data_IF_282234379191
#
_entry.id   IF_282234379191
#
_cell.length_a   1.000
_cell.length_b   1.000
_cell.length_c   1.000
_cell.angle_alpha   90.00
_cell.angle_beta   90.00
_cell.angle_gamma   90.00
#
_symmetry.space_group_name_H-M   'P 1'
#
loop_
_entity.id
_entity.type
_entity.pdbx_description
1 polymer ?
#
# COMPACT_ATOMS: atom_id res chain seq x y z
N UNK A 1 2.36 -24.55 -28.28
CA UNK A 1 1.14 -23.27 -28.06
C UNK A 1 0.96 -23.04 -26.73
N UNK A 2 1.43 -22.25 -26.43
CA UNK A 2 1.01 -21.78 -24.87
C UNK A 2 -0.35 -21.52 -24.47
N UNK A 3 -1.26 -22.11 -24.01
CA UNK A 3 -2.61 -21.71 -24.17
C UNK A 3 -2.54 -20.24 -22.66
N UNK A 4 -3.28 -19.47 -23.51
CA UNK A 4 -2.93 -18.09 -22.49
C UNK A 4 -4.78 -18.65 -21.99
N UNK A 5 -4.52 -18.98 -20.48
CA UNK A 5 -5.87 -18.71 -20.14
C UNK A 5 -6.38 -17.38 -19.55
N UNK A 6 -6.79 -16.66 -20.41
CA UNK A 6 -7.60 -15.10 -20.06
C UNK A 6 -8.13 -14.84 -19.50
N UNK A 7 -9.02 -16.32 -19.40
CA UNK A 7 -10.27 -16.03 -18.14
C UNK A 7 -10.10 -16.86 -16.40
N UNK A 8 -8.84 -17.21 -16.53
CA UNK A 8 -8.31 -17.88 -15.00
C UNK A 8 -8.75 -16.59 -13.68
N UNK A 9 -9.89 -16.73 -12.78
CA UNK A 9 -9.45 -15.67 -11.58
C UNK A 9 -8.12 -15.83 -10.90
N UNK A 10 -7.65 -17.02 -11.39
CA UNK A 10 -6.42 -16.65 -9.56
C UNK A 10 -5.52 -16.03 -10.65
N UNK A 11 -4.76 -15.31 -9.78
CA UNK A 11 -3.61 -14.31 -10.23
C UNK A 11 -2.71 -14.79 -10.67
N UNK A 12 -1.76 -14.91 -11.83
CA UNK A 12 -0.75 -15.55 -12.11
C UNK A 12 0.44 -15.19 -11.59
N UNK A 13 1.53 -16.27 -11.53
CA UNK A 13 2.87 -15.62 -10.46
C UNK A 13 3.66 -14.72 -10.96
N UNK A 14 3.75 -14.40 -12.23
CA UNK A 14 4.44 -12.87 -12.69
C UNK A 14 3.30 -11.82 -12.19
N UNK A 15 1.94 -11.54 -12.33
CA UNK A 15 0.86 -10.82 -11.58
C UNK A 15 1.57 -10.15 -10.27
N UNK A 16 1.56 -11.34 -9.90
CA UNK A 16 1.71 -10.82 -8.06
C UNK A 16 3.14 -10.35 -7.97
N UNK A 17 4.16 -10.97 -8.62
CA UNK A 17 5.23 -10.33 -8.84
C UNK A 17 5.54 -9.23 -9.24
N UNK A 18 4.46 -8.76 -10.47
CA UNK A 18 4.79 -7.21 -11.09
C UNK A 18 3.70 -6.20 -10.19
N UNK A 19 2.40 -7.04 -9.33
CA UNK A 19 2.20 -6.33 -8.53
C UNK A 19 2.66 -5.52 -7.07
N UNK A 20 3.52 -6.55 -6.73
CA UNK A 20 4.66 -6.30 -5.48
C UNK A 20 5.30 -5.81 -6.14
N UNK A 21 5.97 -5.04 -7.46
CA UNK A 21 6.97 -4.46 -7.73
C UNK A 21 6.54 -2.96 -8.07
N UNK A 22 5.33 -2.74 -8.45
CA UNK A 22 4.79 -1.41 -8.48
C UNK A 22 4.14 -0.57 -7.17
N UNK A 23 4.13 -1.39 -6.43
CA UNK A 23 3.26 -1.04 -5.01
C UNK A 23 4.41 -0.45 -4.22
N UNK A 24 4.60 0.60 -3.34
CA UNK A 24 5.84 0.60 -2.34
C UNK A 24 6.10 -0.36 -1.41
N UNK A 25 6.63 -1.00 -0.72
CA UNK A 25 6.98 -1.83 0.13
C UNK A 25 6.81 -0.91 1.46
N UNK A 26 7.79 0.41 1.81
CA UNK A 26 8.33 1.28 2.28
C UNK A 26 7.56 2.89 2.14
N UNK A 27 7.35 2.79 3.43
CA UNK A 27 6.96 4.85 3.10
C UNK A 27 7.73 5.52 2.38
N UNK A 28 9.60 5.37 2.67
CA UNK A 28 10.32 6.25 1.67
C UNK A 28 10.22 6.34 0.59
N UNK A 29 9.59 4.66 -0.17
CA UNK A 29 9.46 4.84 -1.76
C UNK A 29 7.55 4.66 -2.05
N UNK A 30 7.43 5.76 -1.32
CA UNK A 30 6.00 6.49 -1.48
C UNK A 30 5.85 7.92 -1.98
N UNK A 31 5.72 7.57 -3.48
CA UNK A 31 5.88 8.76 -4.37
C UNK A 31 4.70 10.10 -3.78
N UNK A 32 5.34 11.43 -3.30
CA UNK A 32 4.21 12.42 -3.01
C UNK A 32 3.73 12.31 -1.78
N UNK A 33 2.23 13.24 -1.58
CA UNK A 33 1.92 13.45 -0.18
C UNK A 33 2.63 13.08 0.81
N UNK A 34 3.95 13.78 1.16
CA UNK A 34 4.97 13.78 1.93
C UNK A 34 4.73 14.14 3.98
N UNK A 35 3.87 15.31 3.44
CA UNK A 35 3.06 15.65 4.90
C UNK A 35 2.12 14.76 5.44
N UNK A 36 1.39 14.17 4.72
CA UNK A 36 0.40 12.78 5.12
C UNK A 36 1.51 11.22 5.60
N UNK A 37 2.29 11.15 5.07
CA UNK A 37 3.07 10.29 5.43
C UNK A 37 4.04 10.28 6.76
N UNK A 38 4.52 11.36 6.88
CA UNK A 38 5.19 11.96 7.85
C UNK A 38 4.07 11.67 9.05
N UNK A 39 2.77 12.24 9.18
CA UNK A 39 2.04 12.55 10.12
C UNK A 39 1.77 11.06 10.47
N UNK A 40 1.15 10.20 9.60
CA UNK A 40 1.40 8.35 9.79
C UNK A 40 2.48 7.80 10.80
N UNK A 41 3.44 7.94 10.22
CA UNK A 41 4.76 7.83 10.93
C UNK A 41 4.89 7.62 12.26
N UNK A 42 4.45 9.46 12.52
CA UNK A 42 4.92 9.51 13.84
C UNK A 42 3.47 8.87 14.58
N UNK A 43 2.31 8.79 13.97
CA UNK A 43 1.46 8.07 14.67
C UNK A 43 1.49 6.63 14.97
N UNK A 44 1.89 5.88 13.96
CA UNK A 44 2.32 4.49 14.18
C UNK A 44 3.69 4.36 15.43
N UNK A 45 4.61 5.25 15.07
CA UNK A 45 5.81 6.24 16.11
C UNK A 45 5.40 5.74 17.73
N UNK A 46 4.18 6.72 17.68
CA UNK A 46 3.43 7.20 18.82
C UNK A 46 2.91 5.46 19.67
N UNK A 47 2.20 4.96 18.70
CA UNK A 47 1.25 3.97 19.00
C UNK A 47 2.57 2.48 19.42
N UNK A 48 3.68 2.60 18.82
CA UNK A 48 4.69 1.22 18.99
C UNK A 48 5.10 2.18 20.34
N UNK A 49 5.53 3.12 20.84
CA UNK A 49 6.43 3.21 21.71
C UNK A 49 5.00 3.32 23.33
N UNK A 50 4.06 3.22 22.83
CA UNK A 50 3.10 2.73 23.58
C UNK A 50 2.40 1.11 24.49
N UNK A 51 2.76 0.53 23.41
CA UNK A 51 2.95 -0.91 23.02
C UNK A 51 1.48 -1.27 22.63
N UNK A 52 0.24 -0.37 22.04
CA UNK A 52 -0.99 -0.55 21.65
C UNK A 52 -0.99 -0.34 19.96
N UNK A 53 -1.71 -1.33 19.62
CA UNK A 53 -2.54 -0.44 18.36
C UNK A 53 -2.89 0.96 17.95
N UNK A 54 -2.21 1.26 16.20
CA UNK A 54 -2.87 2.17 15.74
C UNK A 54 -4.61 2.49 16.41
N UNK A 55 -4.49 3.87 16.33
CA UNK A 55 -6.02 4.39 16.54
C UNK A 55 -6.61 4.58 14.93
N UNK A 56 -7.95 4.49 14.80
CA UNK A 56 -8.85 4.41 13.58
C UNK A 56 -8.24 5.91 12.49
N UNK A 57 -7.80 5.31 11.70
CA UNK A 57 -7.46 6.23 10.50
C UNK A 57 -8.42 6.14 9.28
N UNK A 58 -8.81 7.11 8.91
CA UNK A 58 -9.33 7.75 7.86
C UNK A 58 -8.63 7.97 6.72
N UNK A 59 -8.84 7.31 5.41
CA UNK A 59 -8.33 7.82 4.54
C UNK A 59 -9.00 8.29 3.01
N UNK A 60 -9.12 10.09 3.18
CA UNK A 60 -10.38 10.11 2.19
C UNK A 60 -9.77 10.69 1.34
N UNK A 61 -10.48 11.04 -0.29
CA UNK A 61 -9.80 11.72 -0.81
C UNK A 61 -10.18 11.70 -2.73
N UNK A 62 -9.89 12.51 -3.60
CA UNK A 62 -10.46 11.76 -5.12
C UNK A 62 -9.53 10.11 -5.68
N UNK A 63 -10.59 9.52 -6.43
CA UNK A 63 -9.82 8.80 -7.27
C UNK A 63 -8.29 8.75 -7.37
N UNK A 64 -7.27 7.57 -7.37
CA UNK A 64 -6.17 7.48 -7.83
C UNK A 64 -5.15 8.35 -6.86
N UNK A 65 -5.35 8.29 -5.82
CA UNK A 65 -4.35 9.11 -4.75
C UNK A 65 -3.65 8.26 -4.02
N UNK A 66 -3.67 6.63 -4.22
CA UNK A 66 -3.03 5.69 -3.78
C UNK A 66 -3.30 5.35 -2.01
N UNK A 67 -4.43 5.55 -1.78
CA UNK A 67 -5.07 4.94 -0.31
C UNK A 67 -5.05 4.13 0.16
N UNK A 68 -5.24 2.99 -1.24
CA UNK A 68 -4.91 1.93 -0.80
C UNK A 68 -3.62 1.17 -0.79
N UNK A 69 -2.69 1.88 -1.21
CA UNK A 69 -1.43 1.03 -1.54
C UNK A 69 -0.86 2.37 -0.28
N UNK A 70 -1.55 3.29 0.32
CA UNK A 70 -0.58 3.74 1.74
C UNK A 70 -1.23 2.85 3.11
#
# INVERSE_FOLDING_TARGET
MTEIHITDPDPFDDDIAIEKSLRPSQFDEFIGQKELVDNLKLYIEAANNRGDALDHVLLFGPPGLGKTTL
#
